data_IF_803211951277
#
_entry.id   IF_803211951277
#
_cell.length_a   1.000
_cell.length_b   1.000
_cell.length_c   1.000
_cell.angle_alpha   90.00
_cell.angle_beta   90.00
_cell.angle_gamma   90.00
#
_symmetry.space_group_name_H-M   'P 1'
#
loop_
_entity.id
_entity.type
_entity.pdbx_description
1 polymer ?
#
# COMPACT_ATOMS: atom_id res chain seq x y z
N UNK A 1 11.90 53.94 -48.11
CA UNK A 1 10.93 53.05 -49.38
C UNK A 1 11.05 51.99 -49.22
N UNK A 2 9.57 51.21 -49.33
CA UNK A 2 8.51 50.97 -49.29
C UNK A 2 7.60 49.69 -49.59
N UNK A 3 7.31 49.17 -48.33
CA UNK A 3 6.00 48.41 -48.04
C UNK A 3 5.30 47.49 -48.72
N UNK A 4 4.33 46.60 -48.04
CA UNK A 4 3.69 45.69 -48.29
C UNK A 4 4.01 44.52 -48.16
N UNK A 5 3.34 43.73 -47.14
CA UNK A 5 1.85 43.17 -46.70
C UNK A 5 2.00 42.24 -46.09
N UNK A 6 1.37 42.41 -44.59
CA UNK A 6 0.16 41.76 -43.25
C UNK A 6 -0.89 41.05 -44.42
N UNK A 7 -0.99 39.97 -43.67
CA UNK A 7 -2.87 39.65 -43.57
C UNK A 7 -3.00 38.35 -44.37
N UNK A 8 -4.10 37.27 -43.49
CA UNK A 8 -3.91 35.97 -43.94
C UNK A 8 -2.92 35.08 -43.58
N UNK A 9 -2.53 34.30 -42.56
CA UNK A 9 -3.31 33.38 -42.08
C UNK A 9 -3.55 32.75 -40.86
N UNK A 10 -4.13 33.75 -40.05
CA UNK A 10 -4.96 33.37 -38.81
C UNK A 10 -6.32 33.06 -39.09
N UNK A 11 -5.91 31.20 -39.43
CA UNK A 11 -7.53 30.30 -39.75
C UNK A 11 -6.76 29.13 -39.49
N UNK A 12 -6.01 28.58 -38.68
CA UNK A 12 -6.08 27.15 -38.24
C UNK A 12 -5.22 26.65 -36.52
N UNK A 13 -5.99 27.64 -36.06
CA UNK A 13 -5.67 27.21 -34.19
C UNK A 13 -7.57 26.98 -33.70
N UNK A 14 -7.92 26.51 -34.42
CA UNK A 14 -9.32 26.48 -33.62
C UNK A 14 -10.16 25.18 -34.17
N UNK A 15 -9.32 24.66 -34.62
CA UNK A 15 -9.90 22.61 -35.02
C UNK A 15 -9.10 21.48 -34.24
N UNK A 16 -8.57 21.74 -33.41
CA UNK A 16 -7.68 20.36 -32.76
C UNK A 16 -8.04 20.06 -31.46
N UNK A 17 -9.25 20.83 -30.92
CA UNK A 17 -9.79 20.20 -29.42
C UNK A 17 -10.90 20.06 -29.46
N UNK A 18 -11.28 19.22 -30.17
CA UNK A 18 -12.87 18.77 -30.70
C UNK A 18 -12.64 17.48 -31.18
N UNK A 19 -11.41 16.45 -30.87
CA UNK A 19 -11.64 15.14 -31.01
C UNK A 19 -10.81 13.90 -30.26
N UNK A 20 -10.86 14.46 -28.99
CA UNK A 20 -10.40 12.93 -27.85
C UNK A 20 -11.18 12.97 -26.96
N UNK A 21 -12.31 13.67 -26.61
CA UNK A 21 -13.13 13.29 -25.18
C UNK A 21 -13.82 11.71 -25.25
N UNK A 22 -13.13 11.57 -25.77
CA UNK A 22 -13.75 9.32 -26.07
C UNK A 22 -13.05 8.41 -25.85
N UNK A 23 -11.96 8.69 -24.63
CA UNK A 23 -11.70 7.35 -23.84
C UNK A 23 -12.40 7.37 -22.74
N UNK A 24 -13.34 6.91 -22.22
CA UNK A 24 -13.90 6.36 -21.10
C UNK A 24 -13.28 5.48 -20.55
N UNK A 25 -12.38 6.10 -19.53
CA UNK A 25 -12.08 4.93 -18.84
C UNK A 25 -12.63 5.10 -17.24
N UNK A 26 -13.71 4.05 -16.85
CA UNK A 26 -14.06 3.71 -15.92
C UNK A 26 -13.34 4.11 -14.84
N UNK A 27 -14.38 5.11 -14.19
CA UNK A 27 -14.01 5.45 -12.81
C UNK A 27 -14.07 4.30 -11.64
N UNK A 28 -12.72 4.25 -10.94
CA UNK A 28 -12.42 3.28 -10.20
C UNK A 28 -12.76 4.26 -8.06
N UNK A 29 -13.37 3.24 -7.64
CA UNK A 29 -13.64 3.81 -6.23
C UNK A 29 -12.56 4.51 -5.36
N UNK A 30 -11.47 4.91 -5.92
CA UNK A 30 -10.19 4.98 -5.07
C UNK A 30 -9.90 6.48 -4.78
N UNK A 31 -11.16 7.30 -5.10
CA UNK A 31 -10.84 8.85 -5.03
C UNK A 31 -11.41 9.20 -3.64
N UNK A 32 -12.08 8.95 -2.70
CA UNK A 32 -12.66 8.81 -1.79
C UNK A 32 -11.16 9.32 -0.39
N UNK A 33 -10.37 7.95 -0.37
CA UNK A 33 -9.41 7.98 0.66
C UNK A 33 -8.51 8.92 -0.08
N UNK A 34 -7.99 9.28 -1.82
CA UNK A 34 -7.39 10.52 -2.17
C UNK A 34 -7.94 11.95 -1.79
N UNK A 35 -9.36 12.01 -1.41
CA UNK A 35 -9.84 13.59 -1.61
C UNK A 35 -9.85 13.49 0.30
N UNK A 36 -9.32 12.37 1.28
CA UNK A 36 -9.03 12.51 2.53
C UNK A 36 -6.98 13.15 2.69
N UNK A 37 -6.71 12.73 1.89
CA UNK A 37 -5.45 13.33 1.87
C UNK A 37 -5.46 14.86 1.34
N UNK A 38 -6.45 15.11 0.54
CA UNK A 38 -6.15 16.50 0.01
C UNK A 38 -6.67 17.13 1.67
N UNK A 39 -7.32 16.88 2.83
CA UNK A 39 -8.06 17.70 3.72
C UNK A 39 -6.84 17.41 4.67
N UNK A 40 -5.86 16.89 4.68
CA UNK A 40 -4.63 16.53 5.77
C UNK A 40 -3.50 17.84 5.40
N UNK A 41 -3.56 18.22 4.26
CA UNK A 41 -2.50 19.03 3.64
C UNK A 41 -2.90 20.68 3.50
N UNK A 42 -3.80 20.70 3.95
CA UNK A 42 -4.18 22.24 3.97
C UNK A 42 -3.96 22.90 5.70
N UNK A 43 -3.45 24.07 5.82
CA UNK A 43 -3.22 24.59 7.17
C UNK A 43 -4.46 25.14 7.56
N UNK A 44 -4.95 25.88 8.34
CA UNK A 44 -6.00 26.04 8.82
C UNK A 44 -6.64 27.88 8.44
N UNK A 45 -7.02 28.29 6.65
CA UNK A 45 -7.45 29.38 6.95
C UNK A 45 -7.76 30.48 7.66
N UNK A 46 -7.61 31.76 7.83
CA UNK A 46 -7.25 32.12 8.74
C UNK A 46 -9.36 32.86 7.78
N UNK A 47 -10.01 32.58 8.55
CA UNK A 47 -11.09 33.58 8.14
C UNK A 47 -11.76 34.94 8.59
N UNK A 48 -10.67 35.55 7.50
CA UNK A 48 -11.32 37.33 7.84
C UNK A 48 -12.93 37.24 7.55
N UNK A 49 -13.88 37.60 8.42
CA UNK A 49 -15.12 38.16 8.55
C UNK A 49 -14.67 39.48 7.92
N UNK A 50 -15.42 39.65 6.87
CA UNK A 50 -15.91 40.61 6.22
C UNK A 50 -17.44 40.81 6.37
N UNK A 51 -18.19 41.63 6.68
CA UNK A 51 -19.19 42.28 6.96
C UNK A 51 -19.87 43.48 5.90
N UNK A 52 -20.36 42.70 4.79
CA UNK A 52 -20.96 43.35 4.17
C UNK A 52 -22.58 43.34 4.36
N UNK A 53 -23.65 44.44 4.10
CA UNK A 53 -24.63 44.16 4.12
C UNK A 53 -25.56 44.16 2.85
N UNK A 54 -26.49 43.23 2.41
CA UNK A 54 -27.32 43.91 1.37
C UNK A 54 -28.56 43.23 1.38
N UNK A 55 -29.38 44.11 1.52
CA UNK A 55 -30.91 43.49 1.03
C UNK A 55 -31.69 43.27 -0.46
N UNK A 56 -31.92 42.15 -0.33
CA UNK A 56 -33.21 42.08 -1.24
C UNK A 56 -33.75 40.91 -1.86
N UNK A 57 -35.07 40.36 -1.97
CA UNK A 57 -36.13 39.29 -2.60
C UNK A 57 -36.18 38.06 -1.98
N UNK A 58 -37.03 38.11 -1.14
CA UNK A 58 -37.88 36.81 -0.76
C UNK A 58 -38.69 36.13 -1.44
N UNK A 59 -38.06 34.85 -2.19
CA UNK A 59 -38.91 33.61 -2.92
C UNK A 59 -38.90 32.69 -1.88
N UNK A 60 -40.16 32.16 -1.45
CA UNK A 60 -40.94 31.36 -0.41
C UNK A 60 -40.71 29.70 -1.69
N UNK A 61 -39.46 29.15 -1.11
CA UNK A 61 -39.16 27.61 -1.78
C UNK A 61 -39.80 26.53 -0.86
N UNK A 62 -40.60 26.27 -0.47
CA UNK A 62 -40.91 25.01 0.19
C UNK A 62 -39.99 24.04 0.28
N UNK A 63 -38.96 24.26 0.93
CA UNK A 63 -37.79 23.36 1.18
C UNK A 63 -38.71 21.90 1.75
N UNK A 64 -39.22 20.71 1.26
CA UNK A 64 -39.56 19.17 2.23
C UNK A 64 -38.48 19.18 2.51
N UNK A 65 -38.19 19.27 4.12
CA UNK A 65 -37.27 19.14 4.84
C UNK A 65 -37.50 17.07 4.63
N UNK A 66 -35.64 16.78 3.99
CA UNK A 66 -35.54 14.91 4.18
C UNK A 66 -35.50 14.82 5.40
N UNK A 67 -36.50 13.61 6.06
CA UNK A 67 -36.08 13.32 7.53
C UNK A 67 -34.62 13.09 7.97
N UNK A 68 -34.20 14.02 8.80
CA UNK A 68 -32.69 13.75 9.29
C UNK A 68 -33.23 12.44 9.92
N UNK A 69 -32.19 11.65 9.53
CA UNK A 69 -32.15 10.24 10.52
C UNK A 69 -31.43 10.45 11.72
N UNK A 70 -32.58 10.26 12.95
CA UNK A 70 -31.48 9.90 13.94
C UNK A 70 -30.35 8.77 14.15
N UNK A 71 -29.46 8.95 13.41
CA UNK A 71 -28.71 8.06 13.68
C UNK A 71 -27.67 8.67 14.62
N UNK A 72 -27.41 8.24 15.56
CA UNK A 72 -26.51 8.15 16.92
C UNK A 72 -24.98 8.04 15.87
N UNK A 73 -24.27 8.43 16.79
CA UNK A 73 -22.84 8.54 16.53
C UNK A 73 -22.29 6.88 16.16
N UNK A 74 -23.21 6.00 16.80
CA UNK A 74 -22.38 4.72 17.15
C UNK A 74 -23.44 3.88 16.60
N UNK A 75 -24.65 4.13 15.79
CA UNK A 75 -25.02 3.59 14.81
C UNK A 75 -24.77 2.44 13.87
N UNK A 76 -22.82 2.47 13.37
CA UNK A 76 -22.28 2.00 12.79
C UNK A 76 -21.85 0.63 13.32
N UNK A 77 -22.30 0.15 14.43
CA UNK A 77 -22.00 -1.38 15.27
C UNK A 77 -22.81 -2.08 14.58
N UNK A 78 -23.10 -3.31 14.93
CA UNK A 78 -23.88 -4.82 14.75
C UNK A 78 -24.66 -4.33 15.74
N UNK A 79 -25.64 -5.06 16.05
CA UNK A 79 -26.11 -5.31 17.52
C UNK A 79 -25.75 -6.12 18.01
N UNK A 80 -25.36 -6.02 19.68
CA UNK A 80 -24.21 -7.28 20.38
C UNK A 80 -22.84 -7.12 20.13
N UNK A 81 -22.66 -6.02 19.44
CA UNK A 81 -21.11 -5.59 19.29
C UNK A 81 -20.28 -4.79 20.45
N UNK A 82 -18.86 -5.89 20.67
CA UNK A 82 -18.22 -6.78 20.30
C UNK A 82 -18.84 -7.77 20.86
N UNK A 83 -18.49 -8.84 20.18
CA UNK A 83 -18.85 -10.54 20.69
C UNK A 83 -18.50 -11.00 22.08
N UNK A 84 -19.40 -11.70 22.91
CA UNK A 84 -18.57 -11.64 24.19
C UNK A 84 -17.15 -12.96 24.17
N UNK A 85 -16.46 -12.97 24.86
CA UNK A 85 -15.23 -13.58 25.04
C UNK A 85 -15.16 -15.35 24.75
N UNK A 86 -14.66 -15.83 24.07
CA UNK A 86 -14.56 -17.50 24.35
C UNK A 86 -12.96 -17.76 24.99
N UNK A 87 -13.06 -19.39 25.36
CA UNK A 87 -11.75 -20.26 25.92
C UNK A 87 -10.67 -19.85 25.03
N UNK A 88 -10.25 -19.74 23.74
CA UNK A 88 -9.38 -19.29 22.60
C UNK A 88 -9.14 -18.03 21.95
N UNK A 89 -10.66 -17.25 22.60
CA UNK A 89 -10.55 -15.53 21.82
C UNK A 89 -11.33 -14.56 23.04
N UNK A 90 -10.84 -13.36 22.22
CA UNK A 90 -10.89 -12.15 23.56
C UNK A 90 -11.30 -11.15 22.10
N UNK A 91 -12.56 -10.32 22.62
CA UNK A 91 -12.45 -9.08 22.16
C UNK A 91 -12.01 -7.93 22.33
N UNK A 92 -11.61 -6.72 21.39
CA UNK A 92 -11.74 -5.30 22.20
C UNK A 92 -12.02 -4.85 20.82
N UNK A 93 -12.81 -3.69 21.06
CA UNK A 93 -13.62 -2.56 19.88
C UNK A 93 -12.72 -0.95 20.66
N UNK A 94 -12.42 -0.26 19.38
CA UNK A 94 -11.92 0.66 18.90
C UNK A 94 -13.10 1.62 18.11
N UNK A 95 -13.14 2.44 18.59
CA UNK A 95 -13.72 3.53 18.04
C UNK A 95 -13.57 4.72 18.76
N UNK A 96 -12.95 6.03 17.10
CA UNK A 96 -12.55 7.17 17.42
C UNK A 96 -13.20 8.14 18.39
N UNK A 97 -14.74 8.34 18.18
CA UNK A 97 -16.06 8.87 18.54
C UNK A 97 -16.48 8.22 19.93
N UNK A 98 -15.93 7.37 20.31
CA UNK A 98 -16.20 7.10 21.92
C UNK A 98 -17.69 5.69 22.03
N UNK A 99 -17.45 5.43 20.64
CA UNK A 99 -18.53 4.43 21.06
C UNK A 99 -18.13 3.23 21.70
N UNK A 100 -16.91 3.21 21.70
CA UNK A 100 -16.29 1.46 21.86
C UNK A 100 -15.19 1.81 23.63
N UNK A 101 -14.57 0.98 24.01
CA UNK A 101 -13.91 1.17 25.07
C UNK A 101 -12.39 1.36 25.07
N UNK A 102 -12.22 1.62 23.74
CA UNK A 102 -10.73 2.74 23.42
C UNK A 102 -11.17 3.43 22.07
N UNK A 103 -10.32 4.50 22.66
CA UNK A 103 -10.99 6.23 21.02
C UNK A 103 -9.45 5.17 20.16
N UNK A 104 -8.24 4.86 20.49
CA UNK A 104 -7.00 4.67 19.97
C UNK A 104 -6.81 3.03 19.81
N UNK A 105 -6.50 2.82 18.57
CA UNK A 105 -5.48 1.25 18.12
C UNK A 105 -4.53 0.73 19.36
N UNK A 106 -3.33 2.15 19.62
CA UNK A 106 -2.83 1.72 20.28
C UNK A 106 -2.82 1.25 22.27
N UNK A 107 -3.93 2.15 22.12
CA UNK A 107 -4.74 1.83 24.07
C UNK A 107 -5.54 0.89 23.95
N UNK A 108 -5.95 0.10 23.30
CA UNK A 108 -6.16 -1.52 22.94
C UNK A 108 -5.40 -2.28 23.12
N UNK A 109 -4.23 -2.48 22.11
CA UNK A 109 -3.22 -3.30 21.94
C UNK A 109 -2.44 -3.17 23.40
N UNK A 110 -2.42 -2.13 24.30
CA UNK A 110 -1.47 -2.16 25.81
C UNK A 110 -2.59 -3.10 26.44
N UNK A 111 -3.68 -3.03 26.12
CA UNK A 111 -4.58 -4.01 26.94
C UNK A 111 -4.67 -4.98 27.21
N UNK A 112 -3.96 -5.64 25.74
CA UNK A 112 -3.72 -7.29 25.31
C UNK A 112 -2.81 -7.81 26.59
N UNK A 113 -3.42 -8.74 27.16
CA UNK A 113 -2.08 -9.67 28.27
C UNK A 113 -1.04 -9.94 27.19
N UNK A 114 -0.02 -9.88 28.11
CA UNK A 114 1.33 -9.85 27.96
C UNK A 114 1.57 -11.94 27.61
N UNK A 115 2.22 -12.21 26.77
CA UNK A 115 2.52 -13.86 26.06
C UNK A 115 0.83 -14.31 26.15
N UNK A 116 -0.47 -13.94 26.16
CA UNK A 116 -1.42 -14.44 26.03
C UNK A 116 -1.28 -15.39 24.86
N UNK A 117 -1.89 -16.88 25.00
CA UNK A 117 -2.09 -17.69 24.22
C UNK A 117 -3.56 -18.04 23.62
N UNK A 118 -4.41 -17.01 23.97
CA UNK A 118 -5.54 -16.66 23.24
C UNK A 118 -5.30 -15.87 22.33
N UNK A 119 -6.21 -15.92 21.40
CA UNK A 119 -6.32 -14.72 20.09
C UNK A 119 -6.92 -13.35 20.52
N UNK A 120 -6.73 -12.55 20.26
CA UNK A 120 -7.20 -11.18 20.72
C UNK A 120 -7.65 -10.43 19.34
N UNK A 121 -8.84 -10.12 19.25
CA UNK A 121 -9.49 -9.69 17.90
C UNK A 121 -10.06 -8.23 19.05
N UNK A 122 -8.75 -7.35 18.29
CA UNK A 122 -9.04 -5.67 18.28
C UNK A 122 -9.62 -5.41 16.87
N UNK A 123 -11.33 -5.46 17.02
CA UNK A 123 -12.21 -4.78 16.03
C UNK A 123 -11.74 -3.41 16.04
N UNK A 124 -11.66 -2.68 14.78
CA UNK A 124 -11.40 -1.14 14.83
C UNK A 124 -12.35 -0.56 13.59
N UNK A 125 -13.09 0.15 14.17
CA UNK A 125 -14.31 1.12 13.44
C UNK A 125 -13.60 1.53 12.25
N UNK A 126 -14.75 2.01 11.15
CA UNK A 126 -14.69 3.13 10.09
C UNK A 126 -14.21 4.41 10.41
N UNK A 127 -12.83 4.96 10.00
CA UNK A 127 -12.31 5.95 10.43
C UNK A 127 -11.03 5.75 9.81
N UNK A 128 -10.42 7.15 10.17
CA UNK A 128 -8.63 7.13 10.03
C UNK A 128 -8.32 7.45 11.43
N UNK A 129 -7.40 6.58 12.12
CA UNK A 129 -6.84 6.78 13.08
C UNK A 129 -5.38 7.28 12.83
N UNK A 130 -5.27 8.64 13.27
CA UNK A 130 -3.72 9.13 13.00
C UNK A 130 -3.18 8.93 14.63
N UNK A 131 -2.24 7.95 14.54
CA UNK A 131 -1.29 7.82 15.70
C UNK A 131 -0.33 6.60 15.15
N UNK A 132 0.76 6.40 15.70
CA UNK A 132 1.72 5.32 15.80
C UNK A 132 1.71 3.97 16.80
N UNK A 133 1.27 2.99 16.11
CA UNK A 133 0.88 2.09 16.58
C UNK A 133 2.02 0.64 16.71
N UNK A 134 2.23 0.54 17.92
CA UNK A 134 3.92 -0.62 17.93
C UNK A 134 2.64 -2.07 18.67
N UNK A 135 2.91 -3.06 18.09
CA UNK A 135 3.05 -4.65 18.92
C UNK A 135 4.06 -5.36 18.86
N UNK A 136 4.41 -4.87 20.34
CA UNK A 136 5.46 -5.63 20.65
C UNK A 136 5.36 -7.12 20.73
N UNK A 137 6.73 -8.06 20.67
CA UNK A 137 7.02 -9.26 20.34
C UNK A 137 6.09 -9.96 22.11
N UNK A 138 6.04 -9.39 23.04
CA UNK A 138 5.29 -10.13 23.85
C UNK A 138 3.76 -10.02 23.87
N UNK A 139 3.37 -9.32 22.69
CA UNK A 139 1.77 -9.17 22.39
C UNK A 139 1.51 -10.07 20.90
N UNK A 140 1.84 -11.61 21.56
CA UNK A 140 1.81 -12.55 20.56
C UNK A 140 0.45 -12.64 19.96
N UNK A 141 -0.41 -13.16 18.71
CA UNK A 141 -1.58 -13.85 18.19
C UNK A 141 -2.92 -11.87 18.29
N UNK A 142 -2.32 -10.90 18.21
CA UNK A 142 -3.32 -9.92 17.78
C UNK A 142 -3.89 -10.42 16.65
N UNK A 143 -5.10 -9.91 16.05
CA UNK A 143 -5.84 -9.56 14.80
C UNK A 143 -5.93 -8.38 14.95
N UNK A 144 -5.81 -7.75 13.60
CA UNK A 144 -6.57 -5.94 13.62
C UNK A 144 -7.68 -6.97 12.87
N UNK A 145 -9.08 -6.42 12.98
CA UNK A 145 -10.28 -6.69 12.27
C UNK A 145 -10.53 -5.00 11.71
N UNK A 146 -10.36 -4.54 10.85
CA UNK A 146 -11.06 -3.36 10.16
C UNK A 146 -12.75 -3.52 9.55
N UNK A 147 -13.39 -2.57 8.87
CA UNK A 147 -14.50 -2.84 8.21
C UNK A 147 -14.34 -2.86 6.62
N UNK A 148 -12.92 -2.55 5.86
CA UNK A 148 -12.65 -2.62 5.05
C UNK A 148 -11.81 -1.30 4.31
N UNK A 149 -10.66 -1.54 3.51
CA UNK A 149 -9.37 -1.17 3.19
C UNK A 149 -9.62 -0.08 3.09
N UNK A 150 -11.04 0.85 2.46
CA UNK A 150 -11.75 1.97 2.29
C UNK A 150 -12.11 2.66 3.42
N UNK A 151 -12.72 2.12 4.19
CA UNK A 151 -13.25 2.64 5.36
C UNK A 151 -12.05 2.60 6.86
N UNK A 152 -11.79 2.00 7.29
CA UNK A 152 -10.55 1.76 7.84
C UNK A 152 -8.91 1.75 7.94
N UNK A 153 -8.22 3.05 8.53
CA UNK A 153 -7.05 3.12 8.42
C UNK A 153 -6.00 3.65 9.92
N UNK A 154 -5.07 3.05 9.80
CA UNK A 154 -3.95 3.78 10.71
C UNK A 154 -3.03 4.63 9.77
N UNK A 155 -2.80 5.89 10.43
CA UNK A 155 -2.27 6.70 9.27
C UNK A 155 -0.97 7.40 10.10
N UNK A 156 0.36 8.21 10.00
CA UNK A 156 1.01 8.73 10.49
C UNK A 156 1.82 9.31 9.21
N UNK A 157 3.26 10.17 9.50
CA UNK A 157 3.96 10.92 8.82
C UNK A 157 5.33 11.14 8.47
N UNK A 158 5.59 10.01 9.27
CA UNK A 158 6.95 9.95 9.76
C UNK A 158 7.99 10.09 8.48
N UNK A 159 8.85 10.55 7.98
CA UNK A 159 9.89 10.26 7.13
C UNK A 159 11.26 9.62 8.12
N UNK A 160 12.23 9.10 7.55
CA UNK A 160 13.89 8.85 7.96
C UNK A 160 14.32 9.89 8.42
N UNK A 161 14.37 10.87 8.35
CA UNK A 161 14.49 12.65 9.05
C UNK A 161 14.52 12.70 9.49
N UNK A 162 12.34 12.64 10.20
CA UNK A 162 12.16 13.15 11.35
C UNK A 162 12.14 11.85 12.23
N UNK A 163 12.91 10.97 11.74
CA UNK A 163 12.39 9.77 13.06
C UNK A 163 13.65 9.06 12.87
N UNK A 164 15.08 9.59 12.72
CA UNK A 164 16.38 9.17 12.57
C UNK A 164 16.48 7.86 12.20
N UNK A 165 15.60 7.53 10.81
CA UNK A 165 15.88 6.11 10.10
C UNK A 165 14.90 5.71 9.91
N UNK A 166 14.89 5.34 8.72
CA UNK A 166 13.79 4.54 7.69
C UNK A 166 12.62 3.25 9.07
N UNK A 167 13.47 2.47 9.57
CA UNK A 167 12.96 1.75 10.33
C UNK A 167 12.02 2.07 11.60
N UNK A 168 12.29 3.39 11.77
CA UNK A 168 11.58 4.22 13.14
C UNK A 168 10.09 5.29 12.07
N UNK A 169 10.26 5.44 10.79
CA UNK A 169 8.90 5.83 10.02
C UNK A 169 7.98 5.42 10.25
N UNK A 170 8.24 3.88 10.32
CA UNK A 170 6.41 2.97 10.36
C UNK A 170 5.62 3.34 10.81
N UNK A 171 4.44 3.94 10.24
CA UNK A 171 3.14 4.15 11.02
C UNK A 171 2.50 3.26 11.80
N UNK A 172 3.26 1.79 11.24
CA UNK A 172 2.46 0.66 12.37
C UNK A 172 3.85 -0.23 12.31
N UNK A 173 3.94 -1.05 13.54
CA UNK A 173 5.22 -1.50 13.60
C UNK A 173 4.61 -3.09 14.16
N UNK A 174 5.05 -3.86 13.54
CA UNK A 174 4.75 -5.11 13.86
C UNK A 174 5.59 -6.39 14.48
N UNK A 175 6.07 -6.53 15.47
CA UNK A 175 6.99 -7.65 16.12
C UNK A 175 6.51 -8.58 16.49
N UNK A 176 5.27 -8.54 16.96
CA UNK A 176 4.74 -9.84 17.81
C UNK A 176 4.57 -10.90 17.10
N UNK A 177 4.60 -12.31 17.03
CA UNK A 177 4.30 -13.59 15.78
C UNK A 177 2.55 -13.54 15.85
N UNK A 178 2.29 -14.10 15.14
CA UNK A 178 1.06 -14.69 14.79
C UNK A 178 0.31 -13.24 14.39
N UNK A 179 0.66 -12.71 14.15
CA UNK A 179 -0.31 -11.17 13.88
C UNK A 179 -1.15 -11.33 12.48
N UNK A 180 -2.56 -11.00 12.52
CA UNK A 180 -3.25 -11.06 11.73
C UNK A 180 -4.22 -9.32 11.27
N UNK A 181 -4.06 -9.04 10.09
CA UNK A 181 -5.05 -7.80 9.59
C UNK A 181 -5.51 -8.19 9.00
N UNK A 182 -7.04 -7.82 8.66
CA UNK A 182 -8.01 -8.33 7.54
C UNK A 182 -9.31 -6.92 7.51
N UNK A 183 -8.84 -6.51 6.74
CA UNK A 183 -10.31 -5.49 5.84
C UNK A 183 -9.47 -3.46 6.37
N UNK A 184 -8.35 -3.49 6.36
CA UNK A 184 -7.87 -2.54 7.38
C UNK A 184 -6.67 -1.96 6.24
N UNK A 185 -6.62 -0.49 6.51
CA UNK A 185 -5.53 -0.04 5.60
C UNK A 185 -4.39 0.83 6.71
N UNK A 186 -2.97 0.68 6.35
CA UNK A 186 -1.89 1.27 6.84
C UNK A 186 -1.20 2.70 5.71
N UNK A 187 -0.79 3.87 6.44
CA UNK A 187 -0.94 5.09 5.20
C UNK A 187 0.27 5.34 6.01
N UNK A 188 1.28 5.88 5.42
CA UNK A 188 2.50 6.75 5.77
C UNK A 188 1.94 8.11 4.58
N UNK A 189 1.60 9.24 5.37
CA UNK A 189 0.81 10.48 4.79
C UNK A 189 1.94 12.11 4.15
N UNK A 190 3.23 11.24 4.51
CA UNK A 190 4.40 11.80 4.29
C UNK A 190 4.72 12.45 2.72
N UNK A 191 5.37 13.66 2.55
CA UNK A 191 5.41 14.04 1.17
C UNK A 191 5.83 13.10 0.43
N UNK A 192 5.13 12.76 -1.12
CA UNK A 192 6.27 11.92 -2.05
C UNK A 192 7.32 12.37 -2.45
N UNK A 193 8.24 11.38 -2.96
CA UNK A 193 9.87 12.33 -2.57
C UNK A 193 10.39 12.16 -4.36
N UNK A 194 10.80 13.03 -4.91
CA UNK A 194 11.69 13.23 -5.86
C UNK A 194 13.11 11.80 -5.44
N UNK A 195 13.00 11.20 -6.91
CA UNK A 195 14.30 10.23 -6.73
C UNK A 195 15.50 10.43 -5.95
N UNK A 196 16.11 9.83 -4.75
CA UNK A 196 17.23 10.38 -5.03
C UNK A 196 17.26 11.48 -3.59
N UNK A 197 16.22 11.62 -3.18
CA UNK A 197 16.13 12.75 -1.75
C UNK A 197 16.41 11.95 -0.79
N UNK A 198 16.84 12.96 0.13
CA UNK A 198 17.77 12.58 1.29
C UNK A 198 16.82 12.66 2.28
N UNK A 199 16.69 11.03 3.27
CA UNK A 199 15.45 10.74 4.36
C UNK A 199 14.49 10.96 4.20
N UNK A 200 14.16 10.67 2.75
CA UNK A 200 12.47 10.65 2.51
C UNK A 200 11.79 9.41 2.70
N UNK A 201 12.38 8.14 2.97
CA UNK A 201 11.77 7.13 3.27
C UNK A 201 10.83 7.09 4.12
N UNK A 202 9.63 7.02 3.67
CA UNK A 202 8.15 6.53 4.81
C UNK A 202 7.38 5.58 4.61
N UNK A 203 7.71 4.73 5.47
CA UNK A 203 7.38 3.48 5.85
C UNK A 203 5.88 3.71 6.22
N UNK A 204 5.01 2.89 5.68
CA UNK A 204 3.06 2.87 6.47
C UNK A 204 3.18 1.66 7.64
N UNK A 205 4.29 0.54 7.47
CA UNK A 205 3.66 -0.43 7.96
C UNK A 205 5.20 -1.65 8.11
N UNK A 206 5.84 -1.66 9.10
CA UNK A 206 6.84 -2.54 9.43
C UNK A 206 6.42 -4.11 9.83
N UNK A 207 6.89 -5.20 9.36
CA UNK A 207 6.54 -6.47 9.84
C UNK A 207 7.78 -7.08 9.94
N UNK A 208 8.06 -7.17 11.32
CA UNK A 208 9.63 -8.16 11.70
C UNK A 208 9.00 -9.59 12.68
N UNK A 209 7.65 -9.90 13.04
CA UNK A 209 7.11 -10.65 13.78
C UNK A 209 6.98 -12.12 12.65
N UNK A 210 7.10 -12.86 12.78
CA UNK A 210 6.89 -14.18 12.50
C UNK A 210 5.42 -14.80 12.10
N UNK A 211 5.08 -14.93 11.15
CA UNK A 211 3.91 -15.94 11.13
C UNK A 211 2.85 -15.09 10.78
N UNK A 212 2.94 -13.56 10.32
CA UNK A 212 2.16 -12.78 10.13
C UNK A 212 1.17 -12.85 8.82
N UNK A 213 -0.10 -12.38 8.77
CA UNK A 213 -0.78 -12.43 7.40
C UNK A 213 -1.90 -11.27 7.66
N UNK A 214 -2.34 -10.75 5.97
CA UNK A 214 -2.95 -9.68 5.95
C UNK A 214 -3.79 -10.34 4.62
N UNK A 215 -5.40 -10.08 5.05
CA UNK A 215 -6.10 -10.32 4.39
C UNK A 215 -7.43 -8.78 3.66
N UNK A 216 -7.72 -8.82 2.46
CA UNK A 216 -7.96 -7.28 2.23
C UNK A 216 -7.61 -6.17 2.80
N UNK A 217 -6.50 -6.12 2.73
CA UNK A 217 -5.58 -5.38 3.48
C UNK A 217 -5.29 -3.98 2.32
N UNK A 218 -4.72 -2.75 2.72
CA UNK A 218 -4.42 -1.66 2.01
C UNK A 218 -2.77 -1.38 2.60
N UNK A 219 -2.04 -0.78 1.71
CA UNK A 219 -0.71 -0.39 2.22
C UNK A 219 -0.44 0.89 1.25
N UNK A 220 -0.55 2.06 1.64
CA UNK A 220 -0.08 3.22 1.61
C UNK A 220 0.69 4.22 1.43
N UNK A 221 1.69 4.13 0.55
CA UNK A 221 3.08 5.28 0.76
C UNK A 221 3.39 5.72 -0.10
N UNK A 222 4.71 6.05 -0.27
CA UNK A 222 5.75 6.51 -1.58
C UNK A 222 7.11 5.72 -1.66
N UNK A 223 8.38 6.17 -1.13
CA UNK A 223 9.30 5.31 -0.69
C UNK A 223 9.17 4.48 0.05
N UNK A 224 9.30 3.52 0.19
CA UNK A 224 9.86 2.41 1.19
C UNK A 224 7.99 2.29 2.16
N UNK A 225 7.07 1.96 1.18
CA UNK A 225 5.87 2.16 1.59
C UNK A 225 5.29 0.67 2.39
N UNK A 226 5.64 -0.39 2.42
CA UNK A 226 5.93 -1.96 3.09
C UNK A 226 7.28 -2.25 3.23
N UNK A 227 7.92 -2.44 4.94
CA UNK A 227 8.97 -3.05 4.92
C UNK A 227 8.77 -4.63 5.72
N UNK A 228 8.73 -5.47 4.50
CA UNK A 228 8.29 -7.15 4.67
C UNK A 228 9.69 -7.27 5.56
N UNK A 229 10.23 -6.74 6.97
CA UNK A 229 11.36 -7.07 7.59
C UNK A 229 12.04 -7.92 7.53
N UNK A 230 11.46 -8.95 8.28
CA UNK A 230 11.60 -10.29 8.46
C UNK A 230 10.71 -11.49 9.55
N UNK A 231 10.85 -12.67 8.98
CA UNK A 231 9.71 -13.77 9.18
C UNK A 231 9.00 -14.54 8.36
N UNK A 232 7.79 -15.30 8.09
CA UNK A 232 7.41 -15.57 7.46
C UNK A 232 6.06 -14.78 7.06
N UNK A 233 5.55 -14.22 6.25
CA UNK A 233 4.49 -13.71 6.10
C UNK A 233 3.67 -14.00 4.44
N UNK A 234 2.08 -13.66 4.82
CA UNK A 234 1.54 -14.13 3.76
C UNK A 234 0.58 -12.60 3.30
N UNK A 235 0.38 -12.36 2.37
CA UNK A 235 -0.69 -11.22 2.19
C UNK A 235 -1.41 -11.79 0.67
N UNK A 236 -3.06 -11.72 1.05
CA UNK A 236 -3.45 -12.13 0.33
C UNK A 236 -4.81 -11.01 -0.16
N UNK A 237 -4.96 -10.72 -1.39
CA UNK A 237 -6.31 -9.71 -1.70
C UNK A 237 -5.62 -8.39 -1.17
N UNK A 238 -4.81 -7.97 -1.24
CA UNK A 238 -3.83 -6.94 -0.73
C UNK A 238 -4.14 -5.72 -1.25
N UNK A 239 -4.06 -4.91 -1.57
CA UNK A 239 -3.53 -3.54 -2.49
C UNK A 239 -2.68 -2.81 -1.86
N UNK A 240 -1.53 -2.74 -2.23
CA UNK A 240 -0.17 -2.36 -2.23
C UNK A 240 -0.24 -0.84 -3.07
N UNK A 241 0.51 -0.01 -2.41
CA UNK A 241 0.99 1.19 -3.46
C UNK A 241 2.26 2.20 -3.03
N UNK A 242 2.94 2.68 -4.16
CA UNK A 242 4.02 3.02 -3.33
C UNK A 242 5.28 3.54 -5.00
N UNK A 243 6.68 4.42 -4.81
CA UNK A 243 7.04 4.31 -5.76
C UNK A 243 8.40 3.93 -5.54
N UNK A 244 9.18 4.19 -4.99
CA UNK A 244 10.83 3.78 -4.67
C UNK A 244 10.67 2.44 -3.95
N UNK A 245 11.25 1.12 -4.06
CA UNK A 245 11.18 0.05 -3.21
C UNK A 245 10.79 0.04 -2.12
N UNK A 246 8.93 -0.10 -3.03
CA UNK A 246 7.73 -0.02 -1.81
C UNK A 246 7.01 -1.02 -1.44
N UNK A 247 8.11 -2.55 -1.71
CA UNK A 247 7.98 -3.29 -0.64
C UNK A 247 9.57 -3.85 -0.39
N UNK A 248 10.41 -3.47 0.54
CA UNK A 248 11.13 -3.64 0.91
C UNK A 248 11.73 -4.54 2.43
N UNK A 249 12.78 -5.30 2.79
CA UNK A 249 13.18 -6.55 3.73
C UNK A 249 13.71 -7.27 3.51
N UNK A 250 13.77 -8.42 4.65
CA UNK A 250 14.53 -9.97 3.97
C UNK A 250 13.16 -10.69 4.50
N UNK A 251 12.03 -10.87 4.50
CA UNK A 251 11.24 -11.89 4.70
C UNK A 251 11.13 -12.84 3.85
N UNK A 252 10.86 -14.19 4.24
CA UNK A 252 10.23 -15.08 3.31
C UNK A 252 8.34 -15.06 3.27
N UNK A 253 8.18 -14.49 2.27
CA UNK A 253 6.72 -13.75 1.97
C UNK A 253 6.19 -14.63 0.83
N UNK A 254 4.76 -14.90 0.89
CA UNK A 254 3.74 -15.01 -0.06
C UNK A 254 2.97 -13.81 -0.36
N UNK A 255 2.77 -13.35 -1.40
CA UNK A 255 1.77 -12.33 -1.89
C UNK A 255 0.83 -12.86 -2.93
N UNK A 256 -0.17 -13.21 -2.58
CA UNK A 256 -1.36 -13.73 -3.45
C UNK A 256 -2.42 -12.76 -4.05
N UNK A 257 -2.81 -13.17 -4.76
CA UNK A 257 -3.90 -12.04 -5.68
C UNK A 257 -3.91 -10.96 -5.25
N UNK A 258 -2.65 -10.15 -5.22
CA UNK A 258 -2.61 -8.83 -4.74
C UNK A 258 -2.47 -7.94 -5.86
N UNK A 259 -2.80 -6.34 -5.68
CA UNK A 259 -2.58 -5.18 -6.58
C UNK A 259 -1.76 -4.26 -6.00
N UNK A 260 -0.41 -4.82 -6.89
CA UNK A 260 0.69 -3.51 -6.69
C UNK A 260 0.46 -2.43 -7.93
N UNK A 261 0.37 -1.35 -7.11
CA UNK A 261 0.30 0.14 -7.96
C UNK A 261 1.19 0.84 -7.74
N UNK A 262 2.13 1.37 -9.00
CA UNK A 262 3.16 2.34 -8.84
C UNK A 262 2.45 3.65 -9.05
N UNK A 263 2.87 4.45 -8.13
CA UNK A 263 2.63 6.06 -8.08
C UNK A 263 3.70 7.01 -8.83
N UNK A 264 4.84 6.32 -8.90
CA UNK A 264 5.97 7.30 -9.65
C UNK A 264 5.58 8.16 -10.54
N UNK A 265 6.13 8.97 -10.41
CA UNK A 265 6.14 10.28 -11.38
C UNK A 265 6.06 9.59 -13.37
N UNK A 266 5.14 10.29 -13.97
CA UNK A 266 4.66 9.37 -15.30
C UNK A 266 5.74 10.29 -16.14
N UNK A 267 6.23 9.15 -16.99
CA UNK A 267 7.27 9.42 -17.74
C UNK A 267 7.22 9.67 -19.20
N UNK A 268 7.70 10.65 -19.75
CA UNK A 268 7.40 10.55 -21.51
C UNK A 268 7.70 9.59 -22.04
N UNK A 269 6.61 9.23 -23.17
CA UNK A 269 7.08 8.51 -24.20
C UNK A 269 8.29 8.11 -24.87
N UNK A 270 9.44 6.74 -24.71
CA UNK A 270 10.12 7.23 -25.63
C UNK A 270 11.26 7.42 -24.65
N UNK A 271 10.90 7.93 -23.50
CA UNK A 271 12.16 8.53 -22.26
C UNK A 271 12.40 7.57 -21.41
N UNK A 272 13.93 7.27 -21.43
CA UNK A 272 14.44 5.75 -20.22
C UNK A 272 14.20 6.23 -18.80
N UNK A 273 14.00 6.84 -17.95
CA UNK A 273 14.37 7.20 -17.02
C UNK A 273 13.46 6.32 -15.35
N UNK A 274 14.26 5.80 -15.10
CA UNK A 274 13.67 4.26 -14.03
C UNK A 274 13.20 5.99 -12.76
N UNK A 275 12.18 5.19 -12.55
CA UNK A 275 11.94 6.17 -10.88
C UNK A 275 10.84 5.51 -9.61
N UNK A 276 10.76 3.88 -10.20
CA UNK A 276 9.91 3.73 -9.73
C UNK A 276 10.94 2.60 -9.68
N UNK A 277 10.41 1.32 -7.96
CA UNK A 277 10.96 0.18 -8.16
C UNK A 277 10.33 -0.53 -7.41
N UNK A 278 9.55 -1.86 -7.71
CA UNK A 278 8.37 -2.77 -6.87
C UNK A 278 8.87 -3.06 -5.89
N UNK A 279 9.99 -4.28 -5.91
CA UNK A 279 10.91 -4.38 -4.61
C UNK A 279 11.97 -4.30 -4.60
N UNK A 280 12.87 -4.41 -3.58
CA UNK A 280 14.11 -4.31 -2.91
C UNK A 280 14.52 -5.40 -1.72
N UNK A 281 14.72 -6.48 -2.08
CA UNK A 281 14.88 -8.03 -1.22
C UNK A 281 16.20 -8.06 -0.72
N UNK A 282 16.60 -7.89 0.63
CA UNK A 282 17.56 -7.85 1.45
C UNK A 282 18.26 -9.03 2.01
N UNK A 283 17.92 -10.28 1.05
CA UNK A 283 18.56 -11.23 1.72
C UNK A 283 20.09 -11.29 1.32
N UNK A 284 21.21 -11.88 2.46
CA UNK A 284 22.79 -11.41 2.29
C UNK A 284 23.30 -12.45 1.96
N UNK A 285 22.39 -13.74 2.73
CA UNK A 285 23.09 -15.13 2.32
C UNK A 285 22.70 -15.95 1.94
N UNK A 286 23.10 -17.09 1.12
CA UNK A 286 22.96 -18.05 -0.12
C UNK A 286 22.25 -19.04 1.22
N UNK A 287 22.64 -19.27 2.51
CA UNK A 287 21.78 -19.94 3.39
C UNK A 287 20.38 -19.85 4.63
N UNK A 288 20.23 -18.06 3.71
CA UNK A 288 18.66 -17.59 4.30
C UNK A 288 17.68 -18.13 3.74
N UNK A 289 16.53 -18.76 3.61
CA UNK A 289 15.23 -19.44 2.99
C UNK A 289 14.49 -18.21 3.15
N UNK A 290 15.21 -16.88 2.86
CA UNK A 290 14.17 -15.73 2.44
C UNK A 290 13.89 -15.06 0.91
N UNK A 291 12.60 -14.80 0.49
CA UNK A 291 12.05 -14.31 -0.41
C UNK A 291 10.87 -13.83 -0.70
N UNK A 292 10.17 -13.02 -1.57
CA UNK A 292 9.50 -12.51 -1.82
C UNK A 292 9.01 -13.10 -3.04
N UNK A 293 7.46 -13.42 -3.09
CA UNK A 293 7.04 -14.52 -3.82
C UNK A 293 5.57 -13.83 -4.14
N UNK A 294 5.26 -13.32 -5.35
CA UNK A 294 4.29 -12.90 -6.15
C UNK A 294 3.92 -14.21 -7.04
N UNK A 295 2.79 -14.54 -6.37
CA UNK A 295 1.50 -14.93 -7.29
C UNK A 295 -0.12 -14.61 -7.80
N UNK A 296 -0.21 -14.53 -8.99
CA UNK A 296 -1.30 -14.60 -9.45
C UNK A 296 -1.66 -12.47 -9.16
N UNK A 297 -0.73 -11.89 -9.02
CA UNK A 297 -0.95 -10.35 -8.48
C UNK A 297 -0.67 -9.51 -10.01
N UNK A 298 -0.89 -8.53 -9.91
CA UNK A 298 -1.27 -7.75 -10.91
C UNK A 298 -0.34 -6.11 -10.70
N UNK A 299 0.15 -5.60 -11.60
CA UNK A 299 1.19 -4.87 -11.65
C UNK A 299 1.14 -3.56 -12.69
N UNK A 300 0.56 -2.27 -11.67
CA UNK A 300 -0.12 -1.34 -12.65
C UNK A 300 0.49 -0.24 -11.93
N UNK A 301 -0.62 0.85 -12.63
CA UNK A 301 0.19 2.71 -12.06
C UNK A 301 0.56 3.68 -13.43
N UNK A 302 1.46 4.35 -12.78
CA UNK A 302 2.35 5.42 -13.33
C UNK A 302 3.82 5.19 -13.48
N UNK A 303 4.34 5.80 -14.24
CA UNK A 303 6.16 5.80 -13.97
C UNK A 303 6.81 5.15 -14.97
N UNK A 304 8.29 4.70 -14.67
CA UNK A 304 8.47 3.77 -15.30
C UNK A 304 9.67 2.87 -14.57
N UNK A 305 9.47 1.43 -14.27
CA UNK A 305 10.00 0.94 -13.16
C UNK A 305 10.33 -0.13 -13.16
N UNK A 306 11.09 -0.44 -12.08
CA UNK A 306 11.91 -1.52 -12.10
C UNK A 306 10.84 -3.02 -11.25
N UNK A 307 10.92 -3.91 -11.37
CA UNK A 307 10.29 -5.11 -10.62
C UNK A 307 10.79 -5.24 -9.72
N UNK A 308 12.29 -5.19 -9.35
CA UNK A 308 13.11 -5.17 -8.23
C UNK A 308 14.48 -4.64 -8.50
N UNK A 309 15.17 -4.46 -7.51
CA UNK A 309 16.59 -4.10 -7.07
C UNK A 309 17.28 -5.16 -6.04
N UNK A 310 18.20 -5.74 -6.32
CA UNK A 310 19.08 -6.49 -5.68
C UNK A 310 20.10 -5.79 -4.03
N UNK A 311 18.89 -4.92 -3.36
CA UNK A 311 19.43 -4.40 -1.85
C UNK A 311 20.40 -5.37 -0.96
N UNK A 312 20.49 -6.43 -0.98
CA UNK A 312 21.06 -7.30 -0.83
C UNK A 312 21.98 -8.26 -2.01
N UNK A 313 23.15 -8.95 -1.50
CA UNK A 313 23.91 -10.00 -2.90
C UNK A 313 22.89 -11.42 -3.22
N UNK A 314 22.39 -12.19 -2.23
CA UNK A 314 21.30 -13.13 -2.38
C UNK A 314 19.99 -12.78 -2.72
N UNK A 315 19.73 -11.37 -2.79
CA UNK A 315 17.87 -11.18 -3.05
C UNK A 315 17.29 -12.35 -3.99
N UNK A 316 16.54 -12.05 -3.64
CA UNK A 316 15.32 -13.48 -3.91
C UNK A 316 14.09 -13.08 -4.25
N UNK A 317 13.70 -12.67 -5.67
CA UNK A 317 12.08 -12.42 -5.93
C UNK A 317 11.88 -13.46 -6.93
N UNK A 318 10.51 -13.80 -7.07
CA UNK A 318 9.75 -14.30 -7.95
C UNK A 318 8.16 -13.70 -8.50
N UNK A 319 7.57 -13.75 -9.30
CA UNK A 319 6.73 -13.13 -9.81
C UNK A 319 5.91 -14.58 -10.83
N UNK A 320 4.96 -14.99 -10.22
CA UNK A 320 4.76 -16.09 -11.05
C UNK A 320 2.79 -15.55 -11.60
N UNK A 321 2.66 -15.95 -12.53
CA UNK A 321 1.30 -15.84 -13.34
C UNK A 321 0.83 -14.28 -12.83
N UNK A 322 1.55 -13.03 -12.87
CA UNK A 322 1.33 -12.01 -12.82
C UNK A 322 0.91 -11.04 -13.67
N UNK A 323 -0.10 -10.62 -14.17
CA UNK A 323 -0.25 -9.61 -14.88
C UNK A 323 0.71 -8.16 -14.90
N UNK A 324 1.37 -7.66 -15.62
CA UNK A 324 2.26 -6.32 -15.75
C UNK A 324 1.62 -5.19 -16.78
N UNK A 325 1.42 -4.31 -16.49
CA UNK A 325 1.25 -3.53 -17.69
C UNK A 325 2.81 -2.60 -18.44
N UNK A 326 2.48 -1.72 -19.31
CA UNK A 326 4.16 -1.20 -20.21
C UNK A 326 4.65 -0.26 -19.08
N UNK A 327 3.72 -0.15 -17.93
CA UNK A 327 4.80 0.97 -16.91
C UNK A 327 6.33 0.17 -16.46
N UNK A 328 6.25 -1.37 -16.62
CA UNK A 328 7.68 -2.34 -16.56
C UNK A 328 8.54 -1.98 -17.92
N UNK A 329 10.09 -1.21 -16.75
CA UNK A 329 11.13 -1.30 -18.07
C UNK A 329 11.60 -2.12 -18.84
N UNK A 330 11.71 -2.32 -19.68
CA UNK A 330 12.37 -3.94 -20.59
C UNK A 330 13.22 -4.53 -20.42
N UNK A 331 14.53 -3.45 -19.28
CA UNK A 331 15.48 -4.75 -18.49
C UNK A 331 14.50 -5.27 -17.03
N UNK A 332 13.92 -5.29 -16.97
CA UNK A 332 12.95 -5.57 -15.95
C UNK A 332 13.67 -4.90 -14.53
N UNK A 333 14.92 -5.77 -14.12
CA UNK A 333 14.94 -5.67 -12.83
C UNK A 333 16.93 -4.81 -12.88
N UNK A 334 17.65 -5.08 -11.54
CA UNK A 334 18.23 -4.07 -11.31
C UNK A 334 19.54 -5.12 -10.20
N UNK A 335 20.31 -5.35 -10.59
CA UNK A 335 21.82 -5.97 -9.78
C UNK A 335 22.12 -5.22 -8.70
N UNK A 336 21.63 -3.84 -8.41
CA UNK A 336 22.00 -2.71 -7.75
C UNK A 336 22.83 -2.02 -8.11
N UNK A 337 23.51 -2.14 -9.81
CA UNK A 337 24.62 -1.73 -10.50
C UNK A 337 25.77 -2.32 -9.91
N UNK A 338 25.89 -3.83 -9.51
CA UNK A 338 26.89 -4.52 -8.62
C UNK A 338 27.00 -6.10 -9.49
N UNK A 339 27.75 -5.76 -10.78
CA UNK A 339 27.78 -7.40 -11.34
C UNK A 339 28.46 -8.74 -10.91
N UNK A 340 28.98 -8.28 -9.65
CA UNK A 340 28.98 -9.45 -8.73
C UNK A 340 28.32 -10.16 -7.90
N UNK A 341 27.05 -9.53 -7.96
CA UNK A 341 25.75 -10.10 -7.48
C UNK A 341 24.81 -11.06 -8.73
N UNK A 342 24.96 -10.99 -9.37
CA UNK A 342 24.80 -11.61 -11.02
C UNK A 342 24.30 -13.25 -10.91
N UNK A 343 25.25 -13.44 -10.28
CA UNK A 343 25.84 -15.16 -9.82
C UNK A 343 25.09 -15.64 -8.59
N UNK A 344 24.74 -14.68 -7.69
CA UNK A 344 23.78 -14.98 -6.36
C UNK A 344 22.68 -14.48 -6.27
N UNK A 345 22.11 -13.60 -6.56
CA UNK A 345 20.65 -13.57 -6.75
C UNK A 345 19.62 -14.05 -7.58
N UNK A 346 18.48 -14.25 -6.92
CA UNK A 346 17.36 -15.27 -8.05
C UNK A 346 16.16 -13.83 -8.21
N UNK A 347 16.57 -13.70 -9.68
CA UNK A 347 15.30 -12.84 -9.87
C UNK A 347 14.80 -14.10 -11.20
N UNK A 348 13.46 -14.65 -10.98
CA UNK A 348 12.52 -15.34 -11.47
C UNK A 348 10.90 -14.83 -12.09
N UNK A 349 10.91 -15.23 -13.11
CA UNK A 349 9.73 -14.78 -13.95
C UNK A 349 8.74 -16.06 -14.24
N UNK A 350 7.27 -16.12 -14.14
CA UNK A 350 7.14 -17.90 -14.51
C UNK A 350 5.70 -17.70 -15.02
N UNK A 351 5.34 -17.72 -16.12
CA UNK A 351 3.78 -17.29 -16.83
C UNK A 351 2.96 -16.20 -16.59
N UNK A 352 4.28 -15.27 -16.40
CA UNK A 352 3.83 -13.55 -16.33
C UNK A 352 3.09 -13.41 -17.97
N UNK A 353 2.15 -12.46 -17.64
CA UNK A 353 1.13 -11.46 -18.89
C UNK A 353 1.01 -10.30 -18.65
N UNK A 354 0.67 -9.69 -20.35
CA UNK A 354 0.81 -7.95 -20.11
C UNK A 354 1.90 -7.33 -21.13
N UNK A 355 1.69 -6.29 -21.06
CA UNK A 355 2.49 -5.60 -22.30
C UNK A 355 4.00 -5.42 -21.21
N UNK A 356 4.18 -5.39 -20.20
CA UNK A 356 5.20 -5.28 -19.39
C UNK A 356 6.00 -6.91 -19.02
N UNK A 357 5.64 -7.94 -19.40
CA UNK A 357 5.98 -8.99 -19.37
C UNK A 357 6.76 -9.52 -20.04
N UNK A 358 7.07 -8.71 -21.27
CA UNK A 358 7.96 -9.19 -22.31
C UNK A 358 9.71 -9.53 -21.76
N UNK A 359 10.49 -10.96 -22.11
CA UNK A 359 11.43 -10.70 -21.48
C UNK A 359 12.64 -10.56 -22.61
N UNK A 360 12.26 -10.58 -23.86
CA UNK A 360 13.52 -10.60 -24.98
C UNK A 360 14.49 -9.68 -24.48
N UNK A 361 14.25 -8.33 -23.56
CA UNK A 361 15.07 -7.52 -23.35
C UNK A 361 15.46 -7.45 -22.03
N UNK A 362 14.91 -8.72 -21.07
CA UNK A 362 15.21 -8.34 -19.73
C UNK A 362 16.92 -8.73 -19.75
N UNK A 363 17.74 -8.35 -18.56
CA UNK A 363 19.16 -8.25 -17.76
C UNK A 363 18.88 -10.17 -17.77
N UNK A 364 20.59 -9.96 -18.47
CA UNK A 364 21.09 -12.01 -18.49
C UNK A 364 20.96 -12.71 -17.13
N UNK A 365 20.75 -12.07 -16.30
CA UNK A 365 21.27 -12.97 -14.64
C UNK A 365 19.25 -12.91 -14.41
N UNK A 366 18.06 -12.65 -15.05
CA UNK A 366 17.31 -12.57 -14.72
C UNK A 366 16.97 -14.77 -15.41
N UNK A 367 15.30 -15.42 -14.72
CA UNK A 367 15.74 -16.71 -15.10
C UNK A 367 14.31 -16.57 -15.38
N UNK A 368 14.27 -17.29 -16.44
CA UNK A 368 12.91 -17.38 -16.91
C UNK A 368 12.49 -18.97 -16.29
N UNK A 369 11.49 -19.10 -15.39
CA UNK A 369 11.12 -20.05 -14.94
C UNK A 369 10.50 -21.33 -15.58
N UNK A 370 10.77 -22.34 -15.46
CA UNK A 370 10.36 -23.89 -16.25
C UNK A 370 9.14 -24.16 -14.85
N UNK A 371 8.15 -25.42 -15.17
CA UNK A 371 7.42 -25.68 -14.67
C UNK A 371 7.86 -26.31 -12.93
N UNK A 372 9.14 -26.87 -13.24
CA UNK A 372 9.66 -27.40 -12.23
C UNK A 372 10.24 -26.59 -11.61
N UNK A 373 10.92 -25.42 -12.13
CA UNK A 373 11.77 -24.18 -11.00
C UNK A 373 10.52 -23.57 -10.14
N UNK A 374 9.38 -23.66 -11.10
CA UNK A 374 8.50 -22.37 -10.50
C UNK A 374 8.02 -23.47 -9.23
N UNK A 375 7.69 -24.24 -9.30
CA UNK A 375 6.94 -25.07 -8.42
C UNK A 375 7.37 -24.79 -7.01
N UNK A 376 8.08 -24.97 -6.16
CA UNK A 376 8.33 -24.85 -4.89
C UNK A 376 7.61 -23.36 -4.00
N UNK A 377 7.58 -21.83 -5.29
CA UNK A 377 7.48 -21.14 -4.90
C UNK A 377 5.75 -20.73 -4.79
N UNK A 378 5.01 -21.73 -5.63
CA UNK A 378 3.52 -21.47 -6.39
C UNK A 378 2.68 -21.58 -5.12
N UNK A 379 3.00 -22.32 -3.77
CA UNK A 379 1.81 -22.32 -2.59
C UNK A 379 2.43 -21.43 -1.33
N UNK A 380 1.57 -22.25 -0.53
CA UNK A 380 1.52 -21.44 0.91
C UNK A 380 2.89 -22.03 1.59
N UNK A 381 3.00 -23.73 0.81
CA UNK A 381 4.28 -24.36 1.52
C UNK A 381 5.80 -23.72 1.06
N UNK A 382 5.58 -22.37 0.31
CA UNK A 382 6.57 -21.46 0.39
C UNK A 382 7.41 -21.05 1.53
N UNK A 383 6.10 -20.54 2.39
CA UNK A 383 5.75 -19.95 4.04
C UNK A 383 5.85 -20.89 4.83
N UNK A 384 5.55 -22.67 4.70
CA UNK A 384 5.32 -23.18 5.28
C UNK A 384 4.12 -23.19 6.16
N UNK A 385 2.91 -22.17 5.11
CA UNK A 385 1.76 -22.04 5.80
C UNK A 385 0.62 -22.92 6.04
N UNK A 386 0.51 -24.54 5.60
CA UNK A 386 0.32 -25.33 6.63
C UNK A 386 0.76 -25.72 7.66
N UNK A 387 1.50 -24.77 8.18
CA UNK A 387 1.96 -25.35 9.87
C UNK A 387 1.40 -24.16 10.38
N UNK A 388 1.05 -22.96 9.77
CA UNK A 388 0.40 -21.42 10.96
C UNK A 388 -0.27 -20.74 10.48
N UNK A 389 -0.67 -20.89 8.96
CA UNK A 389 -1.59 -19.83 8.29
C UNK A 389 -3.20 -20.75 8.90
N UNK A 390 -3.68 -19.99 9.56
CA UNK A 390 -5.18 -20.11 9.73
C UNK A 390 -6.37 -19.98 8.47
N UNK A 391 -7.79 -20.76 8.10
CA UNK A 391 -7.99 -20.53 6.99
C UNK A 391 -8.55 -19.27 7.01
N UNK A 392 -9.19 -18.71 6.12
CA UNK A 392 -9.60 -17.70 5.71
C UNK A 392 -11.00 -17.58 6.36
N UNK A 393 -11.62 -17.12 7.33
CA UNK A 393 -12.84 -17.11 8.08
C UNK A 393 -12.94 -17.49 9.23
N UNK A 394 -12.05 -17.90 10.18
CA UNK A 394 -12.25 -18.43 11.64
C UNK A 394 -11.72 -16.61 12.33
#
# INVERSE_FOLDING_TARGET
>A
MSHKGTYLWALFASLASLLSTQLIIQNPPYLKLFSIFTTFVEPPDLVSITVESSHHLRRRHHHRKRPVSNSTICDDFLPDFPPSDTNMTSYLCVDRNGCCNFTTVQSAVNAVADFSPKRTIIWINKGIYYEKVMILKTKPNITFQGQGMDLTAIAWNDTANSSHGTFYSASVTVYAANFVAKNISFINVAPIPNPGDFGAQAVAIRVAGDQAAFWGCGFFGAQDTLHDDGGRHYYKECFIQGSIDFIFGDARSLYEDCRLISIASPVPAGVRFINGVVTAHGRTSGDENTGFVFVKCSIGGTGQIWLGRAWRPYARVVFAYTSMSDIIAPEGWNDFNDPARDQSIFFGEYKCSGDGANLTMRVPYVQKLNDTQASPFLNISFIDGDKWLLPFGN
#
